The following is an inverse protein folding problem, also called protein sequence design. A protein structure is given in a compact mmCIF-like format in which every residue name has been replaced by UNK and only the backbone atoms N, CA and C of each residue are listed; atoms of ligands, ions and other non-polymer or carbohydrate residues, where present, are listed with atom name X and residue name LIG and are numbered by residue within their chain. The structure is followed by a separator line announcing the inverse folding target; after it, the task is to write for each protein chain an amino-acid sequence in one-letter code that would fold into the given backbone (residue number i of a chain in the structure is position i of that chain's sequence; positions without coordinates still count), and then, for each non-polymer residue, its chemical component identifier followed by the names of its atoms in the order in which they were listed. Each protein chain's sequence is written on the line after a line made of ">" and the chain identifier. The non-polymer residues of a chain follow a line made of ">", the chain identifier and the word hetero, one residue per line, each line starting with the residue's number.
data_IF_173874353833
#
_entry.id   IF_173874353833
#
_cell.length_a   1.000
_cell.length_b   1.000
_cell.length_c   1.000
_cell.angle_alpha   90.00
_cell.angle_beta   90.00
_cell.angle_gamma   90.00
#
_symmetry.space_group_name_H-M   'P 1'
#
loop_
_entity.id
_entity.type
_entity.pdbx_description
1 polymer ?
#
# COMPACT_ATOMS: atom_id res chain seq x y z
N UNK A 1 15.26 -26.40 0.96
CA UNK A 1 15.05 -25.33 2.23
C UNK A 1 15.87 -24.79 2.02
N UNK A 2 16.00 -23.13 2.37
CA UNK A 2 16.63 -22.42 3.03
C UNK A 2 16.33 -21.79 4.16
N UNK A 3 17.38 -21.32 4.82
CA UNK A 3 17.22 -20.32 6.56
C UNK A 3 18.04 -18.94 5.58
N UNK A 4 17.50 -17.73 6.10
CA UNK A 4 18.33 -16.73 6.44
C UNK A 4 18.00 -15.66 7.75
N UNK A 5 19.52 -15.69 8.07
CA UNK A 5 19.59 -14.79 9.51
C UNK A 5 19.74 -13.20 9.22
N UNK A 6 18.83 -12.29 9.84
CA UNK A 6 19.36 -11.09 9.78
C UNK A 6 19.28 -10.17 11.39
N UNK A 7 19.58 -9.27 10.99
CA UNK A 7 19.61 -8.10 11.86
C UNK A 7 19.00 -6.82 12.15
N UNK A 8 18.19 -6.87 12.26
CA UNK A 8 17.19 -5.01 11.60
C UNK A 8 17.49 -4.38 13.19
N UNK A 9 18.05 -3.14 13.31
CA UNK A 9 17.87 -2.53 14.75
C UNK A 9 18.57 -3.26 15.93
N UNK A 10 17.65 -3.75 17.20
CA UNK A 10 17.88 -4.47 18.07
C UNK A 10 17.69 -5.74 17.64
N UNK A 11 16.58 -5.95 17.06
CA UNK A 11 15.65 -7.08 16.34
C UNK A 11 16.88 -8.47 15.56
N UNK A 12 16.94 -9.59 16.14
CA UNK A 12 17.09 -10.52 15.27
C UNK A 12 16.11 -11.47 14.64
N UNK A 13 16.23 -11.74 13.83
CA UNK A 13 15.37 -12.32 12.69
C UNK A 13 15.60 -13.90 11.63
N UNK A 14 14.79 -14.68 12.14
CA UNK A 14 15.72 -15.76 11.69
C UNK A 14 14.07 -16.34 10.56
N UNK A 15 14.30 -16.74 9.32
CA UNK A 15 13.66 -17.00 8.35
C UNK A 15 13.89 -18.37 7.73
N UNK A 16 13.16 -19.82 8.01
CA UNK A 16 13.51 -20.79 7.58
C UNK A 16 11.86 -21.05 6.90
N UNK A 17 12.49 -21.65 5.15
CA UNK A 17 11.76 -21.90 4.22
C UNK A 17 11.73 -23.08 4.05
N UNK A 18 10.87 -24.09 4.08
CA UNK A 18 11.17 -25.56 3.66
C UNK A 18 10.26 -25.81 2.56
N UNK A 19 9.72 -26.78 1.95
CA UNK A 19 8.76 -27.58 1.13
C UNK A 19 7.50 -27.71 2.15
N UNK A 20 7.57 -28.02 3.18
CA UNK A 20 6.25 -28.11 4.12
C UNK A 20 5.86 -26.97 4.90
N UNK A 21 7.03 -25.90 5.51
CA UNK A 21 6.73 -25.19 6.24
C UNK A 21 7.55 -23.86 6.36
N UNK A 22 6.98 -22.93 6.37
CA UNK A 22 8.15 -21.19 6.25
C UNK A 22 7.48 -21.29 8.36
N UNK A 23 8.57 -20.68 8.67
CA UNK A 23 9.01 -20.43 9.81
C UNK A 23 9.70 -18.81 10.31
N UNK A 24 8.75 -17.84 10.72
CA UNK A 24 9.66 -16.75 10.87
C UNK A 24 9.85 -16.69 12.54
N UNK A 25 10.64 -16.24 13.22
CA UNK A 25 11.39 -15.71 14.66
C UNK A 25 11.88 -14.55 14.58
N UNK A 26 11.23 -13.97 15.72
CA UNK A 26 12.03 -12.53 15.69
C UNK A 26 12.58 -12.72 17.73
N UNK A 27 13.56 -12.23 17.80
CA UNK A 27 14.11 -12.45 18.76
C UNK A 27 14.22 -13.56 19.89
N UNK A 28 14.29 -15.02 18.92
CA UNK A 28 14.41 -16.20 19.35
C UNK A 28 12.51 -16.90 19.76
N UNK A 29 11.38 -15.81 19.33
CA UNK A 29 10.05 -16.16 19.31
C UNK A 29 10.13 -16.36 18.35
N UNK A 30 8.69 -17.38 18.23
CA UNK A 30 7.99 -17.63 17.07
C UNK A 30 7.05 -16.96 16.56
N UNK A 31 6.74 -16.11 15.21
CA UNK A 31 5.30 -15.62 15.05
C UNK A 31 4.81 -16.12 14.29
N UNK A 32 3.96 -16.47 14.48
CA UNK A 32 2.18 -16.65 13.50
C UNK A 32 2.11 -15.98 12.13
N UNK A 33 2.75 -14.39 12.34
CA UNK A 33 1.39 -13.52 11.64
C UNK A 33 3.20 -12.60 11.08
N UNK A 34 2.75 -12.34 9.64
CA UNK A 34 4.34 -11.56 8.64
C UNK A 34 4.27 -10.33 9.48
N UNK A 35 2.22 -10.18 9.29
CA UNK A 35 2.50 -8.08 10.23
C UNK A 35 3.59 -7.72 11.19
N UNK A 36 4.20 -8.84 12.64
CA UNK A 36 5.23 -8.16 12.85
C UNK A 36 6.12 -7.91 12.43
N UNK A 37 6.72 -8.63 11.22
CA UNK A 37 7.73 -8.63 10.69
C UNK A 37 7.87 -7.42 9.80
N UNK A 38 6.45 -7.31 9.05
CA UNK A 38 6.46 -5.87 8.34
C UNK A 38 6.30 -4.50 9.20
N UNK A 39 5.92 -4.57 10.36
CA UNK A 39 6.42 -3.38 11.25
C UNK A 39 7.72 -2.91 11.52
N UNK A 40 8.37 -3.75 11.87
CA UNK A 40 9.90 -3.84 11.68
C UNK A 40 10.82 -3.83 10.50
N UNK A 41 10.30 -4.30 9.34
CA UNK A 41 10.89 -3.67 8.43
C UNK A 41 9.64 -3.12 7.23
N UNK A 42 9.14 -2.14 6.98
CA UNK A 42 8.77 -1.04 5.98
C UNK A 42 9.18 -1.65 4.50
N UNK A 43 8.84 -2.45 3.86
CA UNK A 43 9.59 -2.50 2.54
C UNK A 43 8.00 -1.59 1.68
N UNK A 44 8.97 -0.58 0.65
CA UNK A 44 8.14 -0.04 -0.59
C UNK A 44 8.52 -1.02 -1.67
N UNK A 45 8.24 -1.32 -2.59
CA UNK A 45 8.32 -1.89 -3.35
C UNK A 45 7.70 -1.38 -4.94
N UNK A 46 8.78 -0.97 -5.60
CA UNK A 46 8.60 -0.27 -7.07
C UNK A 46 8.71 -1.29 -8.24
N UNK A 47 7.80 -1.71 -8.88
CA UNK A 47 7.91 -2.51 -10.05
C UNK A 47 7.19 -1.75 -11.21
N UNK A 48 7.58 -2.40 -12.40
CA UNK A 48 6.41 -2.31 -13.71
C UNK A 48 5.26 -3.17 -13.54
N UNK A 49 5.90 -4.15 -12.72
CA UNK A 49 5.10 -5.86 -12.99
C UNK A 49 3.43 -5.83 -11.63
N UNK A 50 3.94 -4.36 -10.79
CA UNK A 50 2.44 -4.72 -9.64
C UNK A 50 1.79 -3.54 -10.14
N UNK A 51 1.27 -3.45 -11.40
CA UNK A 51 0.25 -2.00 -12.50
C UNK A 51 0.44 -0.80 -11.38
N UNK A 52 0.28 -0.28 -11.70
CA UNK A 52 0.25 1.31 -10.92
C UNK A 52 -0.77 1.82 -10.40
N UNK A 53 -0.42 2.52 -9.23
CA UNK A 53 -2.02 3.03 -7.88
C UNK A 53 -3.10 3.79 -9.29
N UNK A 54 -2.15 4.93 -10.30
CA UNK A 54 -3.08 5.56 -10.69
C UNK A 54 -3.48 4.48 -12.15
N UNK A 55 -4.43 4.83 -12.19
CA UNK A 55 -5.24 3.75 -12.79
C UNK A 55 -5.38 2.43 -12.85
N UNK A 56 -4.62 2.08 -11.64
CA UNK A 56 -4.46 0.69 -11.38
C UNK A 56 -5.96 -0.24 -10.80
N UNK A 57 -5.81 -1.60 -11.14
CA UNK A 57 -7.13 -1.84 -10.09
C UNK A 57 -7.77 -1.44 -8.97
N UNK A 58 -9.09 -1.90 -8.78
CA UNK A 58 -9.27 -1.41 -7.32
C UNK A 58 -8.60 -2.13 -6.45
N UNK A 59 -8.02 -3.27 -6.55
CA UNK A 59 -7.50 -4.29 -5.40
C UNK A 59 -6.05 -3.43 -5.61
N UNK A 60 -5.28 -3.12 -6.38
CA UNK A 60 -4.19 -2.24 -6.14
C UNK A 60 -4.12 -1.16 -5.01
N UNK A 61 -5.39 -0.22 -5.71
CA UNK A 61 -5.64 0.48 -4.99
C UNK A 61 -5.71 0.94 -3.48
N UNK A 62 -6.42 -0.27 -2.94
CA UNK A 62 -7.19 -0.78 -1.86
C UNK A 62 -5.55 -1.21 -1.29
N UNK A 63 -4.57 -2.13 -1.85
CA UNK A 63 -3.06 -2.56 -1.15
C UNK A 63 -2.20 -1.34 -1.01
N UNK A 64 -2.54 -0.51 -2.14
CA UNK A 64 -1.82 0.64 -1.92
C UNK A 64 -1.82 1.57 -0.81
N UNK A 65 -3.72 2.00 -0.46
CA UNK A 65 -4.26 2.27 0.66
C UNK A 65 -3.94 1.84 1.80
N UNK A 66 -4.02 0.64 2.06
CA UNK A 66 -4.11 -0.45 3.38
C UNK A 66 -2.54 -0.49 4.14
N UNK A 67 -1.83 -0.76 2.66
CA UNK A 67 -0.21 -0.82 3.14
C UNK A 67 0.40 0.63 4.33
N UNK A 68 -0.04 1.90 3.32
CA UNK A 68 0.07 3.23 3.98
C UNK A 68 -0.56 3.11 5.80
N UNK A 69 -2.06 2.83 5.66
CA UNK A 69 -2.35 2.54 7.02
C UNK A 69 -2.18 1.75 7.92
N UNK A 70 -1.70 0.57 7.45
CA UNK A 70 -0.78 -0.07 8.33
C UNK A 70 0.09 0.23 8.92
N UNK A 71 1.19 1.24 8.03
CA UNK A 71 2.44 1.37 8.80
C UNK A 71 2.93 2.67 9.49
N UNK A 72 1.55 3.84 9.03
CA UNK A 72 1.04 4.81 9.63
C UNK A 72 0.31 4.66 11.53
N UNK A 73 -0.70 3.48 11.28
CA UNK A 73 -1.36 3.55 12.15
C UNK A 73 -1.47 1.72 12.47
N UNK A 74 -0.46 0.84 13.05
CA UNK A 74 -0.83 -0.45 13.35
C UNK A 74 -1.24 -1.08 13.86
N UNK A 75 -2.22 -0.34 14.93
CA UNK A 75 -3.46 -0.78 15.63
C UNK A 75 -5.03 -0.99 14.48
N UNK A 76 -4.70 -0.54 13.40
CA UNK A 76 -5.88 -0.48 12.42
C UNK A 76 -5.86 -2.53 12.00
N UNK A 77 -4.89 -3.11 12.02
CA UNK A 77 -4.62 -4.41 11.76
C UNK A 77 -5.64 -5.41 12.41
N UNK A 78 -6.05 -4.87 13.41
CA UNK A 78 -6.99 -5.64 14.27
C UNK A 78 -8.24 -5.65 13.25
N UNK A 79 -8.83 -4.79 13.10
CA UNK A 79 -9.74 -3.73 12.77
C UNK A 79 -10.44 -4.32 11.01
N UNK A 80 -9.09 -4.73 10.36
CA UNK A 80 -8.92 -5.41 9.10
C UNK A 80 -9.02 -6.96 9.55
N UNK A 81 -8.45 -7.51 10.41
CA UNK A 81 -8.75 -8.78 10.35
C UNK A 81 -10.01 -9.55 10.96
N UNK A 82 -10.93 -8.32 12.36
CA UNK A 82 -12.01 -8.49 12.25
C UNK A 82 -12.86 -8.38 10.76
N UNK A 83 -13.07 -7.37 10.09
CA UNK A 83 -13.83 -7.62 9.28
C UNK A 83 -13.80 -7.97 8.10
N UNK A 84 -12.61 -8.69 7.39
CA UNK A 84 -12.37 -10.05 6.85
C UNK A 84 -13.09 -11.12 7.10
N UNK A 85 -12.55 -11.61 8.45
CA UNK A 85 -13.21 -12.61 9.59
C UNK A 85 -14.70 -12.56 8.98
N UNK A 86 -15.21 -11.42 9.50
CA UNK A 86 -16.57 -11.03 9.31
C UNK A 86 -17.22 -11.24 8.01
N UNK A 87 -16.90 -10.80 7.60
CA UNK A 87 -17.10 -10.28 6.38
C UNK A 87 -17.35 -11.91 5.47
N UNK A 88 -16.66 -12.45 6.04
CA UNK A 88 -16.83 -14.21 5.34
C UNK A 88 -17.96 -15.09 5.78
N UNK A 89 -17.80 -14.73 7.43
CA UNK A 89 -18.97 -15.55 8.00
C UNK A 89 -20.34 -14.73 7.68
N UNK A 90 -20.89 -13.50 7.29
CA UNK A 90 -21.64 -12.89 6.59
C UNK A 90 -21.95 -13.52 5.21
N UNK A 91 -21.07 -13.42 4.06
CA UNK A 91 -21.37 -14.10 3.10
C UNK A 91 -21.74 -15.87 3.46
N UNK A 92 -21.22 -16.63 3.85
CA UNK A 92 -21.49 -17.64 4.75
C UNK A 92 -22.75 -18.20 4.77
N UNK A 93 -23.22 -17.31 5.37
CA UNK A 93 -24.83 -16.74 6.00
C UNK A 93 -25.94 -16.76 5.29
N UNK A 94 -25.41 -15.56 3.94
CA UNK A 94 -26.09 -15.46 3.28
C UNK A 94 -26.57 -16.20 1.90
N UNK A 95 -25.22 -17.15 1.82
CA UNK A 95 -25.92 -18.75 1.15
C UNK A 95 -26.21 -19.55 1.62
N UNK A 96 -26.26 -19.67 2.73
CA UNK A 96 -27.03 -20.59 3.18
C UNK A 96 -28.64 -20.10 3.99
N UNK A 97 -29.05 -18.81 3.78
CA UNK A 97 -30.24 -18.17 3.80
C UNK A 97 -30.71 -18.73 5.37
N UNK A 98 -29.80 -18.05 5.89
CA UNK A 98 -29.88 -17.76 7.54
C UNK A 98 -30.02 -16.52 8.27
N UNK A 99 -31.03 -15.88 7.91
CA UNK A 99 -30.94 -14.88 8.64
C UNK A 99 -31.08 -14.59 9.99
N UNK A 100 -31.21 -15.48 10.73
CA UNK A 100 -31.46 -15.03 12.06
C UNK A 100 -30.13 -14.66 12.71
N UNK A 101 -29.18 -15.35 12.23
CA UNK A 101 -27.83 -15.00 12.73
C UNK A 101 -26.99 -13.72 11.91
N UNK A 102 -27.67 -12.64 11.01
CA UNK A 102 -26.91 -12.14 10.63
C UNK A 102 -26.76 -10.87 11.39
N UNK A 103 -27.42 -10.60 12.21
CA UNK A 103 -28.13 -9.43 13.12
C UNK A 103 -26.04 -9.27 13.79
N UNK A 104 -26.38 -10.02 14.50
CA UNK A 104 -24.43 -10.43 15.42
C UNK A 104 -23.35 -9.67 14.44
N UNK A 105 -23.33 -10.18 13.45
CA UNK A 105 -22.01 -10.07 12.60
C UNK A 105 -22.07 -8.89 11.76
N UNK A 106 -23.53 -8.42 11.71
CA UNK A 106 -23.86 -6.70 10.89
C UNK A 106 -23.45 -5.43 11.85
N UNK A 107 -23.71 -6.15 13.38
CA UNK A 107 -22.93 -5.41 14.71
C UNK A 107 -21.26 -5.13 14.62
N UNK A 108 -20.80 -6.79 14.46
CA UNK A 108 -19.27 -6.71 14.05
C UNK A 108 -19.00 -6.48 13.30
N UNK A 109 -19.32 -6.10 11.71
CA UNK A 109 -18.73 -5.85 10.71
C UNK A 109 -18.99 -4.06 10.88
N UNK A 110 -20.00 -3.28 10.77
CA UNK A 110 -20.27 -2.57 10.92
C UNK A 110 -19.12 -1.58 11.84
N UNK A 111 -18.65 -1.92 13.24
CA UNK A 111 -17.86 -1.67 13.63
C UNK A 111 -16.33 -1.80 13.32
N UNK A 112 -16.10 -2.21 12.62
CA UNK A 112 -14.81 -3.04 12.05
C UNK A 112 -14.27 -1.74 10.71
N UNK A 113 -15.80 -1.85 9.87
CA UNK A 113 -16.09 -1.29 8.77
C UNK A 113 -15.57 0.16 9.23
N UNK A 114 -16.69 0.68 9.79
CA UNK A 114 -16.47 2.34 10.74
C UNK A 114 -15.00 2.81 11.17
N UNK A 115 -14.39 1.84 11.35
CA UNK A 115 -12.67 2.29 12.20
C UNK A 115 -11.76 2.24 10.39
N UNK A 116 -11.99 1.06 10.17
CA UNK A 116 -10.98 0.89 8.59
C UNK A 116 -11.37 2.51 7.41
N UNK A 117 -12.83 2.57 7.55
CA UNK A 117 -12.59 4.00 6.66
C UNK A 117 -12.28 4.77 7.30
N UNK A 118 -12.42 5.37 8.21
CA UNK A 118 -11.53 6.28 9.25
C UNK A 118 -10.29 6.76 9.13
N UNK A 119 -9.73 5.58 9.85
CA UNK A 119 -8.44 5.12 8.79
C UNK A 119 -7.86 5.59 7.78
N UNK A 120 -8.35 5.26 6.57
CA UNK A 120 -8.32 5.35 5.67
C UNK A 120 -8.54 7.06 5.17
N UNK A 121 -9.56 8.03 5.63
CA UNK A 121 -9.66 9.20 5.36
C UNK A 121 -8.40 9.66 6.57
N UNK A 122 -8.12 9.46 7.23
CA UNK A 122 -7.34 10.60 7.98
C UNK A 122 -5.85 9.97 7.05
N UNK A 123 -5.43 9.12 6.82
CA UNK A 123 -4.71 8.55 5.88
C UNK A 123 -4.77 9.52 5.12
N UNK A 124 -4.97 9.37 4.26
CA UNK A 124 -5.42 10.24 2.34
C UNK A 124 -4.90 11.87 3.01
N UNK A 125 -5.30 12.34 4.42
CA UNK A 125 -5.57 13.46 4.59
C UNK A 125 -4.06 13.91 4.94
N UNK A 126 -3.61 12.80 5.38
CA UNK A 126 -1.55 12.74 5.91
C UNK A 126 -1.02 12.92 4.61
N UNK A 127 -1.37 12.25 3.96
CA UNK A 127 -0.72 11.91 2.38
C UNK A 127 -0.72 12.96 1.40
N UNK A 128 -1.86 13.44 1.23
CA UNK A 128 -2.09 15.03 1.16
C UNK A 128 -1.39 16.17 1.13
N UNK A 129 -1.54 16.48 2.73
CA UNK A 129 -0.28 17.12 3.28
C UNK A 129 1.19 16.69 2.85
N UNK A 130 1.21 15.53 3.03
CA UNK A 130 2.46 15.28 2.34
C UNK A 130 3.36 15.42 1.22
N UNK A 131 2.23 15.48 0.14
CA UNK A 131 2.44 15.59 -1.63
C UNK A 131 2.75 17.36 -1.63
N UNK A 132 1.77 17.94 -0.83
CA UNK A 132 1.94 19.46 -0.98
C UNK A 132 3.29 19.93 -0.09
N UNK A 133 3.79 19.47 0.77
CA UNK A 133 5.18 19.98 1.73
C UNK A 133 6.11 20.31 1.04
N UNK A 134 6.75 21.24 1.92
CA UNK A 134 8.16 21.69 1.06
C UNK A 134 9.09 20.53 0.76
N UNK A 135 9.22 19.50 1.64
CA UNK A 135 9.88 17.94 1.52
C UNK A 135 9.62 17.54 0.51
N UNK A 136 8.51 17.45 -0.47
CA UNK A 136 8.14 17.16 -1.49
C UNK A 136 8.62 17.86 -3.34
N UNK A 137 9.06 18.91 -2.74
CA UNK A 137 9.87 20.13 -3.77
C UNK A 137 9.90 19.41 -5.18
N UNK A 138 11.41 18.45 -4.94
CA UNK A 138 11.95 17.45 -5.41
C UNK A 138 10.81 16.64 -6.47
N UNK A 139 9.73 16.20 -6.31
CA UNK A 139 9.35 15.09 -6.58
C UNK A 139 7.82 15.84 -7.70
N UNK A 140 7.61 16.91 -7.07
CA UNK A 140 6.67 18.04 -7.97
C UNK A 140 7.42 18.37 -9.27
N UNK A 141 8.77 18.64 -9.54
CA UNK A 141 8.79 18.67 -10.66
C UNK A 141 9.34 17.71 -11.32
N UNK A 142 8.63 16.10 -10.95
CA UNK A 142 8.15 14.84 -12.33
C UNK A 142 7.41 15.48 -13.16
N UNK A 143 6.19 15.93 -12.68
CA UNK A 143 4.86 16.40 -13.21
C UNK A 143 4.38 17.82 -12.94
N UNK A 144 4.35 18.30 -14.09
CA UNK A 144 4.22 20.07 -14.07
C UNK A 144 2.72 20.41 -14.94
N UNK A 145 2.17 20.78 -13.98
CA UNK A 145 1.58 21.20 -13.00
C UNK A 145 1.35 20.34 -11.33
N UNK A 146 2.23 19.76 -10.83
CA UNK A 146 1.47 19.04 -9.78
C UNK A 146 0.32 19.67 -8.66
N UNK A 147 -0.05 21.07 -8.90
CA UNK A 147 -0.37 21.39 -7.86
C UNK A 147 -2.29 21.67 -8.19
N UNK A 148 -2.38 20.73 -9.57
CA UNK A 148 -3.60 20.36 -10.12
C UNK A 148 -3.82 19.52 -9.84
N UNK A 149 -3.41 18.02 -9.22
CA UNK A 149 -3.69 16.92 -8.65
C UNK A 149 -4.83 16.74 -7.35
N UNK A 150 -6.04 15.64 -7.52
CA UNK A 150 -6.73 15.82 -6.76
C UNK A 150 -6.99 14.40 -7.36
N UNK A 151 -7.11 13.90 -5.39
CA UNK A 151 -8.36 12.74 -5.44
C UNK A 151 -9.82 12.44 -5.15
N UNK A 152 -10.17 11.67 -5.22
CA UNK A 152 -11.80 11.16 -4.81
C UNK A 152 -11.78 10.25 -4.02
N UNK A 153 -12.09 9.93 -2.81
CA UNK A 153 -12.35 8.83 -2.13
C UNK A 153 -13.47 7.72 -2.01
N UNK A 154 -13.95 6.83 -2.46
CA UNK A 154 -14.78 6.07 -2.05
C UNK A 154 -14.65 4.93 -1.13
N UNK A 155 -15.74 4.70 -0.11
CA UNK A 155 -15.06 4.22 1.02
C UNK A 155 -16.03 2.36 0.57
N UNK A 156 -16.76 2.51 -0.41
CA UNK A 156 -17.32 1.43 -1.34
C UNK A 156 -18.83 1.38 -0.32
N UNK A 157 -18.99 2.34 0.32
CA UNK A 157 -20.37 2.28 1.04
C UNK A 157 -21.28 2.99 0.20
N UNK A 158 -22.49 3.29 0.03
CA UNK A 158 -23.69 4.27 -1.05
C UNK A 158 -23.73 5.32 -0.27
N UNK A 159 -24.30 6.75 -0.81
CA UNK A 159 -23.77 7.97 -0.10
C UNK A 159 -24.53 8.09 0.74
N UNK A 160 -25.79 7.60 1.01
CA UNK A 160 -27.03 7.78 2.05
C UNK A 160 -26.19 7.16 3.44
N UNK A 161 -24.96 6.57 3.46
CA UNK A 161 -24.29 5.99 5.06
C UNK A 161 -23.38 6.67 5.21
N UNK A 162 -23.56 6.99 6.07
CA UNK A 162 -22.34 7.79 7.22
C UNK A 162 -21.48 6.47 7.51
N UNK A 163 -20.68 6.12 6.64
CA UNK A 163 -19.14 5.29 6.55
C UNK A 163 -18.78 5.10 7.88
N UNK A 164 -18.39 6.46 8.49
CA UNK A 164 -17.46 6.44 9.72
C UNK A 164 -18.85 6.01 11.06
N UNK A 165 -19.38 6.04 10.72
CA UNK A 165 -20.42 6.12 11.97
C UNK A 165 -21.27 4.50 11.87
N UNK A 166 -20.56 3.54 12.79
CA UNK A 166 -21.17 1.93 13.18
C UNK A 166 -22.21 2.06 13.06
N UNK A 167 -23.57 3.24 13.37
CA UNK A 167 -24.72 2.65 13.86
C UNK A 167 -25.48 2.93 12.48
N UNK A 168 -25.27 4.03 11.45
CA UNK A 168 -25.37 4.44 10.19
C UNK A 168 -25.03 3.00 9.41
N UNK A 169 -24.14 2.65 9.05
CA UNK A 169 -23.65 1.16 8.55
C UNK A 169 -24.64 -0.07 8.82
N UNK A 170 -25.02 -0.22 9.97
CA UNK A 170 -25.44 -1.49 10.91
C UNK A 170 -26.91 -1.38 9.94
N UNK A 171 -27.67 -0.02 10.37
CA UNK A 171 -28.90 0.10 9.99
C UNK A 171 -29.42 -0.26 8.62
N UNK A 172 -28.11 0.53 7.79
CA UNK A 172 -28.22 -0.17 6.30
C UNK A 172 -27.81 -1.27 5.93
N UNK A 173 -27.15 -2.23 6.79
CA UNK A 173 -27.62 -3.34 6.61
C UNK A 173 -28.76 -3.95 6.84
N UNK A 174 -29.04 -3.95 8.28
CA UNK A 174 -30.17 -4.85 8.64
C UNK A 174 -31.63 -4.07 7.43
N UNK A 175 -31.43 -2.99 6.90
CA UNK A 175 -32.83 -2.33 6.33
C UNK A 175 -32.85 -3.38 4.81
N UNK A 176 -31.28 -3.65 4.54
CA UNK A 176 -31.48 -4.14 3.55
C UNK A 176 -30.79 -5.46 3.20
N UNK A 177 -30.84 -6.09 4.80
CA UNK A 177 -31.29 -7.20 4.32
C UNK A 177 -31.22 -8.80 3.76
N UNK A 178 -32.94 -8.35 3.98
CA UNK A 178 -33.85 -9.09 2.09
C UNK A 178 -32.94 -9.12 1.27
N UNK A 179 -32.40 -8.15 0.51
CA UNK A 179 -32.02 -8.09 -0.28
C UNK A 179 -30.50 -8.30 -0.87
N UNK A 180 -30.04 -8.80 0.59
CA UNK A 180 -28.74 -9.43 0.66
C UNK A 180 -28.53 -10.75 0.45
N UNK A 181 -30.32 -10.98 1.22
CA UNK A 181 -29.86 -12.50 0.93
C UNK A 181 -30.42 -13.25 -0.11
N UNK A 182 -31.11 -12.40 -1.11
CA UNK A 182 -31.22 -12.82 -2.82
C UNK A 182 -30.48 -12.67 -3.64
N UNK A 183 -29.18 -11.88 -3.31
CA UNK A 183 -27.67 -11.67 -3.62
C UNK A 183 -26.67 -12.42 -3.54
N UNK A 184 -27.11 -13.10 -1.84
CA UNK A 184 -26.15 -14.37 -1.80
C UNK A 184 -24.60 -13.70 -1.28
N UNK A 185 -24.46 -12.51 -1.36
CA UNK A 185 -23.27 -12.11 -0.76
C UNK A 185 -23.34 -9.97 -0.85
N UNK A 186 -22.23 -9.94 0.00
CA UNK A 186 -22.15 -8.47 0.34
C UNK A 186 -21.32 -7.63 -0.34
N UNK A 187 -22.28 -7.25 -1.29
CA UNK A 187 -21.49 -6.27 -2.24
C UNK A 187 -21.06 -4.93 -2.41
N UNK A 188 -21.74 -4.03 -0.88
CA UNK A 188 -21.03 -2.81 -0.86
C UNK A 188 -20.41 -2.73 0.93
N UNK A 189 -19.09 -2.14 0.40
CA UNK A 189 -18.54 -2.42 2.02
C UNK A 189 -17.06 -1.49 1.70
N UNK A 190 -16.34 -1.44 2.90
CA UNK A 190 -14.84 -1.12 3.07
C UNK A 190 -14.21 -2.24 2.05
N UNK A 191 -14.18 -3.20 1.43
CA UNK A 191 -13.85 -4.31 1.27
C UNK A 191 -13.80 -3.74 -1.17
N UNK A 192 -14.74 -2.99 -1.03
CA UNK A 192 -14.81 -1.95 -1.70
C UNK A 192 -14.57 -0.95 -2.60
N UNK A 193 -14.23 -0.65 -1.56
CA UNK A 193 -13.48 1.29 -1.24
C UNK A 193 -12.49 0.96 -2.54
N UNK A 194 -12.11 2.55 -3.11
CA UNK A 194 -11.61 3.10 -4.27
C UNK A 194 -11.18 4.54 -4.33
N UNK A 195 -10.07 4.37 -5.08
CA UNK A 195 -9.33 5.77 -4.90
C UNK A 195 -10.00 6.58 -6.78
N UNK A 196 -10.27 7.42 -7.25
CA UNK A 196 -9.72 7.88 -8.31
C UNK A 196 -8.92 9.13 -8.07
N UNK A 197 -7.80 9.02 -9.32
CA UNK A 197 -6.80 10.31 -9.37
C UNK A 197 -7.55 11.26 -10.19
N UNK A 198 -7.05 12.32 -10.17
CA UNK A 198 -7.07 13.49 -11.36
C UNK A 198 -6.11 14.44 -11.33
N UNK A 199 -5.49 14.76 -12.64
CA UNK A 199 -4.58 15.75 -12.55
C UNK A 199 -5.04 16.41 -14.01
N UNK A 200 -4.76 17.80 -13.39
CA UNK A 200 -5.43 19.14 -14.26
C UNK A 200 -6.95 18.72 -14.89
N UNK A 201 -7.89 18.30 -13.69
CA UNK A 201 -9.26 17.70 -14.06
C UNK A 201 -9.38 16.55 -14.84
N UNK A 202 -8.23 16.55 -15.34
CA UNK A 202 -8.58 15.03 -16.11
C UNK A 202 -8.23 14.04 -15.38
N UNK A 203 -9.72 13.12 -15.37
CA UNK A 203 -10.09 11.75 -14.89
C UNK A 203 -8.28 10.52 -14.85
N UNK A 204 -7.90 9.98 -14.10
CA UNK A 204 -6.79 9.23 -14.56
C UNK A 204 -6.86 8.33 -15.54
N UNK A 205 -7.95 7.51 -16.09
CA UNK A 205 -8.41 6.66 -17.15
C UNK A 205 -7.81 7.68 -18.44
N UNK A 206 -7.79 9.14 -18.51
CA UNK A 206 -7.34 9.92 -19.95
C UNK A 206 -5.81 10.46 -19.53
N UNK A 207 -5.23 10.19 -18.35
CA UNK A 207 -4.03 10.32 -18.85
C UNK A 207 -3.14 10.02 -19.77
N UNK A 208 -1.70 10.40 -19.96
CA UNK A 208 -1.00 9.23 -20.59
C UNK A 208 -0.30 8.00 -19.85
N UNK A 209 0.16 6.93 -20.25
CA UNK A 209 0.66 6.12 -19.66
C UNK A 209 2.18 6.51 -18.91
N UNK A 210 2.93 7.59 -19.27
CA UNK A 210 3.97 8.37 -18.77
C UNK A 210 3.33 9.04 -17.54
N UNK A 211 2.65 9.36 -17.45
CA UNK A 211 1.75 10.49 -16.56
C UNK A 211 1.37 9.57 -15.43
N UNK A 212 0.39 8.62 -15.74
CA UNK A 212 0.01 7.35 -14.94
C UNK A 212 0.97 6.65 -14.15
N UNK A 213 2.10 6.50 -14.78
CA UNK A 213 3.09 6.05 -14.30
C UNK A 213 3.98 7.22 -13.13
N UNK A 214 4.11 8.28 -13.61
CA UNK A 214 5.10 9.19 -12.82
C UNK A 214 4.33 9.69 -11.68
N UNK A 215 2.98 9.64 -11.54
CA UNK A 215 1.84 9.79 -10.53
C UNK A 215 2.01 8.67 -9.45
N UNK A 216 2.47 7.80 -9.97
CA UNK A 216 2.07 6.16 -9.08
C UNK A 216 3.69 6.62 -8.37
N UNK A 217 4.69 5.91 -9.02
CA UNK A 217 5.82 6.64 -8.24
C UNK A 217 5.90 7.68 -7.28
N UNK A 218 5.53 8.85 -7.71
CA UNK A 218 5.02 10.21 -6.73
C UNK A 218 4.44 9.88 -5.37
N UNK A 219 3.46 9.43 -5.84
CA UNK A 219 2.61 8.22 -4.59
C UNK A 219 3.60 7.72 -3.62
N UNK A 220 3.98 6.47 -4.81
CA UNK A 220 5.35 5.50 -3.42
C UNK A 220 6.09 5.98 -2.90
N UNK A 221 6.44 7.34 -3.27
CA UNK A 221 7.71 7.80 -2.87
C UNK A 221 7.14 9.25 -1.52
N UNK A 222 5.74 9.49 -1.89
CA UNK A 222 4.93 10.15 -1.09
C UNK A 222 5.02 9.12 0.12
N UNK A 223 4.60 7.81 0.27
CA UNK A 223 4.49 6.67 1.41
C UNK A 223 5.37 6.63 2.19
N UNK A 224 6.81 6.80 1.41
CA UNK A 224 8.24 6.20 1.77
C UNK A 224 8.04 8.13 2.72
N UNK A 225 8.18 9.03 2.02
CA UNK A 225 8.36 10.46 2.82
C UNK A 225 7.51 10.30 4.10
N UNK A 226 6.51 9.99 4.12
CA UNK A 226 5.25 9.93 5.30
C UNK A 226 5.93 9.21 6.48
N UNK A 227 6.52 7.60 6.23
CA UNK A 227 7.38 7.25 7.16
C UNK A 227 8.06 7.80 7.86
N UNK A 228 9.41 8.19 6.96
CA UNK A 228 10.50 8.78 7.38
C UNK A 228 9.66 10.16 8.21
N UNK A 229 9.13 10.79 8.03
CA UNK A 229 8.66 11.89 9.14
C UNK A 229 8.00 11.30 10.55
N UNK A 230 7.53 10.17 10.13
CA UNK A 230 6.81 9.36 11.15
C UNK A 230 8.33 8.65 12.18
N UNK A 231 9.76 9.09 11.81
CA UNK A 231 10.79 8.20 12.12
C UNK A 231 10.82 6.81 11.90
N UNK A 232 9.59 6.20 10.91
CA UNK A 232 10.39 5.24 10.75
C UNK A 232 10.87 4.83 9.48
N UNK A 233 11.43 3.61 9.15
CA UNK A 233 12.41 3.67 8.21
C UNK A 233 12.37 2.70 7.54
N UNK A 234 11.61 2.82 6.42
CA UNK A 234 11.53 2.22 5.23
C UNK A 234 12.78 1.64 4.61
N UNK A 235 13.18 0.39 3.80
CA UNK A 235 13.22 -0.41 3.03
C UNK A 235 12.69 0.03 1.29
N UNK A 236 13.19 1.11 0.65
CA UNK A 236 12.92 0.81 -1.04
C UNK A 236 13.60 -0.25 -2.36
N UNK A 237 12.39 -0.82 -2.22
CA UNK A 237 13.18 -1.85 -3.40
C UNK A 237 12.75 -1.83 -5.07
N UNK A 238 13.37 -1.17 -5.73
CA UNK A 238 12.92 -0.55 -7.25
C UNK A 238 13.72 -1.88 -8.16
N UNK A 239 12.65 -1.83 -8.94
CA UNK A 239 12.79 -3.06 -10.14
C UNK A 239 12.86 -2.80 -11.47
N UNK A 240 13.41 -2.36 -12.25
CA UNK A 240 14.19 -1.90 -13.40
C UNK A 240 12.83 -0.73 -13.70
N UNK A 241 13.72 0.58 -12.98
CA UNK A 241 13.16 1.67 -13.02
C UNK A 241 13.59 2.06 -14.69
N UNK A 242 14.22 2.00 -15.24
CA UNK A 242 14.97 2.46 -16.78
C UNK A 242 14.20 2.26 -17.96
N UNK A 243 13.51 0.97 -17.67
CA UNK A 243 12.38 0.62 -18.92
C UNK A 243 11.46 1.51 -18.10
N UNK A 244 10.79 2.56 -17.98
CA UNK A 244 9.56 2.86 -17.32
C UNK A 244 9.45 4.53 -17.50
N UNK A 245 11.09 4.88 -16.94
CA UNK A 245 11.22 6.57 -16.73
C UNK A 245 12.25 7.05 -17.59
N UNK A 246 12.60 8.11 -18.02
CA UNK A 246 13.60 8.93 -18.89
C UNK A 246 14.40 9.11 -18.17
N UNK A 247 15.53 9.31 -18.34
CA UNK A 247 17.02 9.83 -17.91
C UNK A 247 16.85 11.39 -16.55
N UNK A 248 15.90 12.19 -16.92
CA UNK A 248 15.74 13.32 -16.27
C UNK A 248 15.44 12.69 -14.97
N UNK A 249 13.97 11.80 -15.04
CA UNK A 249 13.31 11.75 -13.96
C UNK A 249 14.05 10.29 -13.04
N UNK A 250 14.42 9.85 -13.73
CA UNK A 250 15.48 8.61 -12.74
C UNK A 250 16.31 9.71 -12.09
N UNK A 251 16.98 10.46 -12.47
CA UNK A 251 17.89 11.57 -11.29
C UNK A 251 17.12 11.93 -10.74
N UNK A 252 16.00 12.54 -10.74
CA UNK A 252 15.40 13.00 -9.73
C UNK A 252 14.68 12.19 -8.34
N UNK A 253 14.78 11.26 -9.05
CA UNK A 253 14.03 9.72 -8.10
C UNK A 253 15.43 9.62 -7.09
N UNK A 254 16.10 9.15 -7.84
CA UNK A 254 17.76 8.94 -7.29
C UNK A 254 18.12 9.85 -6.14
N UNK A 255 18.15 11.61 -6.42
CA UNK A 255 18.76 12.34 -5.86
C UNK A 255 17.48 12.44 -4.10
N UNK A 256 15.96 12.60 -4.87
CA UNK A 256 15.38 12.61 -3.79
C UNK A 256 15.87 11.09 -2.67
N UNK A 257 15.54 10.10 -3.30
CA UNK A 257 15.92 9.10 -2.20
C UNK A 257 17.17 9.47 -1.21
N UNK A 258 18.52 9.84 -1.80
CA UNK A 258 19.41 9.67 -1.51
C UNK A 258 19.04 11.17 -0.08
N UNK A 259 18.35 11.80 -0.37
CA UNK A 259 18.23 13.19 0.33
C UNK A 259 17.75 12.60 1.53
N UNK A 260 16.20 11.82 1.27
CA UNK A 260 15.61 10.53 2.30
C UNK A 260 16.67 10.17 3.08
N UNK A 261 17.90 9.87 2.54
CA UNK A 261 18.72 8.58 3.49
C UNK A 261 17.82 7.32 3.66
N UNK A 262 17.04 7.37 3.22
CA UNK A 262 16.06 5.79 2.93
C UNK A 262 17.16 4.40 2.28
N UNK A 263 17.35 3.67 2.97
CA UNK A 263 18.17 2.08 2.26
C UNK A 263 17.21 1.81 1.15
N UNK A 264 18.26 1.96 -0.39
CA UNK A 264 17.41 2.00 -1.70
C UNK A 264 18.49 0.42 -2.00
N UNK A 265 17.90 -0.78 -2.59
CA UNK A 265 17.77 -1.44 -3.43
C UNK A 265 17.56 -1.10 -5.15
N UNK A 266 18.10 -1.06 -5.84
CA UNK A 266 17.41 -0.84 -7.66
C UNK A 266 18.56 -2.28 -8.58
N UNK A 267 17.17 -2.32 -9.31
CA UNK A 267 17.91 -3.39 -10.58
C UNK A 267 18.25 -2.47 -11.47
N UNK A 268 19.12 -2.84 -12.57
CA UNK A 268 19.24 -2.01 -13.74
C UNK A 268 20.48 -2.90 -14.75
N UNK A 269 19.33 -3.10 -15.99
CA UNK A 269 20.06 -3.64 -17.05
C UNK A 269 20.82 -2.71 -17.48
N UNK A 270 21.49 -1.87 -16.99
CA UNK A 270 23.34 -0.83 -17.30
C UNK A 270 23.03 0.42 -18.17
N UNK A 271 21.93 -0.01 -18.88
CA UNK A 271 21.37 1.42 -19.57
C UNK A 271 21.38 3.02 -18.91
N UNK A 272 21.66 3.09 -17.33
CA UNK A 272 21.95 4.34 -16.85
C UNK A 272 22.50 4.56 -15.73
N UNK A 273 23.70 3.73 -16.28
CA UNK A 273 24.99 3.64 -14.96
C UNK A 273 25.79 4.74 -15.02
N UNK A 274 25.70 6.05 -15.84
CA UNK A 274 26.34 7.14 -15.43
C UNK A 274 25.17 8.18 -14.58
N UNK A 275 24.01 7.48 -14.61
CA UNK A 275 23.12 8.63 -13.53
C UNK A 275 23.28 7.98 -12.05
N UNK A 276 23.40 6.66 -12.08
CA UNK A 276 23.29 6.13 -10.75
C UNK A 276 24.49 6.57 -10.46
N UNK A 277 25.52 6.18 -10.59
CA UNK A 277 26.69 6.38 -10.61
C UNK A 277 27.29 7.92 -9.51
N UNK A 278 26.36 8.95 -9.99
CA UNK A 278 26.30 9.90 -9.55
C UNK A 278 25.85 9.84 -8.25
N UNK A 279 25.09 9.40 -7.74
CA UNK A 279 24.88 8.85 -5.90
C UNK A 279 25.58 8.24 -5.37
N UNK A 280 26.74 7.70 -6.23
CA UNK A 280 27.71 7.33 -5.51
C UNK A 280 27.24 6.13 -4.84
N UNK A 281 26.71 4.80 -5.17
CA UNK A 281 26.17 3.55 -4.74
C UNK A 281 27.15 2.32 -4.59
N UNK A 282 26.70 1.74 -3.47
CA UNK A 282 27.48 0.27 -3.81
C UNK A 282 26.93 -0.52 -5.07
N UNK A 283 27.81 -1.00 -6.29
CA UNK A 283 27.71 -1.43 -7.47
C UNK A 283 27.50 -2.74 -7.00
N UNK A 284 26.66 -4.22 -7.74
CA UNK A 284 27.17 -5.05 -7.91
C UNK A 284 27.04 -5.74 -9.30
N UNK A 285 27.91 -6.11 -9.88
CA UNK A 285 26.90 -6.68 -10.75
C UNK A 285 26.96 -8.13 -10.98
N UNK A 286 25.96 -8.65 -11.91
CA UNK A 286 25.77 -10.31 -12.01
C UNK A 286 25.82 -10.40 -13.11
N UNK A 287 26.95 -11.71 -13.14
CA UNK A 287 27.01 -12.42 -14.61
C UNK A 287 27.18 -13.52 -14.36
N UNK A 288 26.10 -14.51 -15.22
CA UNK A 288 26.16 -16.00 -14.71
C UNK A 288 26.04 -16.60 -13.53
N UNK A 289 25.05 -15.75 -12.70
CA UNK A 289 24.93 -16.18 -11.18
C UNK A 289 26.53 -15.99 -10.09
N UNK A 290 27.71 -15.08 -10.95
CA UNK A 290 28.78 -14.72 -10.45
C UNK A 290 28.15 -13.02 -9.93
N UNK A 291 28.23 -12.41 -8.67
CA UNK A 291 28.52 -11.20 -8.29
C UNK A 291 29.50 -10.20 -8.14
N UNK A 292 30.08 -9.87 -8.54
CA UNK A 292 31.47 -9.03 -8.73
C UNK A 292 31.25 -7.40 -7.52
N UNK A 293 31.40 -6.66 -7.15
CA UNK A 293 31.66 -5.89 -6.53
C UNK A 293 32.11 -4.53 -7.62
N UNK A 294 31.94 -3.91 -7.92
CA UNK A 294 32.22 -2.45 -8.79
C UNK A 294 32.71 -1.51 -8.11
N UNK A 295 34.10 -1.49 -8.07
CA UNK A 295 34.93 -0.55 -7.17
C UNK A 295 34.21 1.10 -7.80
#
# INVERSE_FOLDING_TARGET
>A
SFQLNAQIDSNRIKLEKSKIKNTITINQQRINNTSQLSQILPIQIITPDKGFVVNGTPKNKRSYLDWGVFHVKPSSVKAFKTYNKVLKNINTLLVKNKPDELDFWFLALSEAAASINQNRIDYLKQLRKTVFSDSSELLKTLINPLDQFDYQFSSGWPKEVDDTNKQSIYNYLNSNSHNLLKVKHLNYGSHKASIRFSLNNKNECFLSRGEQKTLSIIFWLTQVLLLVNLKIKPVVLIDDLSSELDNKKINIILQYLKALKVQTFMTDIGHNLDIIERINPSIFQIDNGVITIKD
#
